data_IF_671932960326
#
_entry.id   IF_671932960326
#
_cell.length_a   1.000
_cell.length_b   1.000
_cell.length_c   1.000
_cell.angle_alpha   90.00
_cell.angle_beta   90.00
_cell.angle_gamma   90.00
#
_symmetry.space_group_name_H-M   'P 1'
#
loop_
_entity.id
_entity.type
_entity.pdbx_description
1 polymer ?
#
# COMPACT_ATOMS: atom_id res chain seq x y z
N UNK A 1 -26.66 -6.21 -28.16
CA UNK A 1 -25.46 -6.05 -29.12
C UNK A 1 -24.31 -6.18 -27.51
N UNK A 2 -24.06 -7.18 -27.45
CA UNK A 2 -22.67 -7.98 -26.38
C UNK A 2 -21.87 -6.80 -26.60
N UNK A 3 -21.73 -5.66 -25.69
CA UNK A 3 -20.26 -5.21 -25.46
C UNK A 3 -19.38 -6.15 -25.62
N UNK A 4 -17.98 -5.88 -26.55
CA UNK A 4 -17.13 -6.30 -25.78
C UNK A 4 -16.11 -5.97 -24.69
N UNK A 5 -15.67 -7.28 -23.90
CA UNK A 5 -14.95 -6.84 -22.53
C UNK A 5 -13.88 -5.69 -22.16
N UNK A 6 -13.11 -5.82 -23.51
CA UNK A 6 -12.48 -4.43 -23.83
C UNK A 6 -13.11 -2.94 -23.46
N UNK A 7 -14.05 -3.13 -23.59
CA UNK A 7 -15.13 -1.85 -24.25
C UNK A 7 -15.41 -1.94 -21.93
N UNK A 8 -15.40 -2.36 -21.59
CA UNK A 8 -15.86 -2.54 -20.01
C UNK A 8 -14.46 -2.20 -19.40
N UNK A 9 -13.68 -2.60 -19.77
CA UNK A 9 -12.12 -2.61 -18.90
C UNK A 9 -11.56 -1.13 -19.46
N UNK A 10 -11.99 -0.66 -20.42
CA UNK A 10 -11.70 0.86 -20.71
C UNK A 10 -12.56 1.67 -19.87
N UNK A 11 -13.85 1.68 -19.83
CA UNK A 11 -14.52 2.13 -19.07
C UNK A 11 -14.26 2.33 -17.48
N UNK A 12 -13.94 1.22 -16.73
CA UNK A 12 -13.10 1.26 -15.74
C UNK A 12 -11.82 1.88 -15.24
N UNK A 13 -11.18 1.35 -16.28
CA UNK A 13 -9.74 2.26 -16.45
C UNK A 13 -9.68 4.34 -16.22
N UNK A 14 -10.86 4.37 -16.99
CA UNK A 14 -11.23 5.57 -16.96
C UNK A 14 -11.82 6.56 -15.34
N UNK A 15 -12.85 5.80 -15.26
CA UNK A 15 -13.40 5.93 -13.62
C UNK A 15 -12.27 5.99 -12.53
N UNK A 16 -11.20 5.09 -12.87
CA UNK A 16 -10.71 4.57 -11.27
C UNK A 16 -9.51 5.87 -11.79
N UNK A 17 -9.33 6.37 -13.19
CA UNK A 17 -8.43 7.61 -13.61
C UNK A 17 -8.77 8.78 -13.18
N UNK A 18 -10.06 8.73 -12.25
CA UNK A 18 -10.66 9.81 -11.67
C UNK A 18 -12.32 10.43 -12.18
N UNK A 19 -12.15 10.03 -13.29
CA UNK A 19 -13.42 10.39 -14.49
C UNK A 19 -14.90 9.72 -12.96
N UNK A 20 -15.58 10.87 -13.34
CA UNK A 20 -17.24 10.48 -13.18
C UNK A 20 -17.66 9.39 -13.96
N UNK A 21 -17.93 8.57 -13.43
CA UNK A 21 -19.06 7.13 -14.37
C UNK A 21 -19.53 7.59 -15.70
N UNK A 22 -20.56 8.37 -15.40
CA UNK A 22 -21.08 9.43 -16.32
C UNK A 22 -20.06 9.82 -17.70
N UNK A 23 -19.03 10.54 -17.84
CA UNK A 23 -18.07 10.98 -18.45
C UNK A 23 -17.09 9.59 -19.02
N UNK A 24 -17.07 8.99 -18.09
CA UNK A 24 -16.30 7.25 -18.51
C UNK A 24 -16.84 6.81 -19.66
N UNK A 25 -18.18 6.86 -19.30
CA UNK A 25 -19.22 5.61 -20.24
C UNK A 25 -19.66 6.62 -21.30
N UNK A 26 -19.49 7.94 -21.58
CA UNK A 26 -19.66 8.61 -22.20
C UNK A 26 -18.67 8.56 -24.08
N UNK A 27 -17.31 8.65 -22.92
CA UNK A 27 -16.16 8.60 -23.88
C UNK A 27 -15.85 7.45 -24.68
N UNK A 28 -16.78 6.42 -24.81
CA UNK A 28 -16.63 5.10 -25.21
C UNK A 28 -18.07 4.83 -25.82
N UNK A 29 -19.01 5.78 -26.09
CA UNK A 29 -20.50 5.38 -26.53
C UNK A 29 -21.32 4.76 -25.86
N UNK A 30 -20.78 4.53 -24.16
CA UNK A 30 -21.56 3.15 -23.65
C UNK A 30 -23.00 3.86 -22.45
N UNK A 31 -23.80 3.24 -22.78
CA UNK A 31 -25.07 4.01 -21.92
C UNK A 31 -24.51 4.29 -20.32
N UNK A 32 -25.20 5.11 -20.01
CA UNK A 32 -24.75 5.21 -18.40
C UNK A 32 -24.87 3.95 -17.29
N UNK A 33 -26.06 3.36 -17.89
CA UNK A 33 -26.75 2.29 -16.91
C UNK A 33 -25.76 1.12 -17.26
N UNK A 34 -25.83 0.74 -18.29
CA UNK A 34 -24.66 -0.14 -18.51
C UNK A 34 -23.52 -0.42 -17.42
N UNK A 35 -22.71 1.28 -17.98
CA UNK A 35 -21.64 1.09 -17.06
C UNK A 35 -22.16 0.86 -15.54
N UNK A 36 -23.07 1.35 -15.14
CA UNK A 36 -23.62 1.20 -13.65
C UNK A 36 -23.86 -0.43 -13.36
N UNK A 37 -24.04 -0.77 -14.11
CA UNK A 37 -24.78 -2.67 -14.23
C UNK A 37 -23.26 -3.53 -14.20
N UNK A 38 -22.35 -2.90 -14.67
CA UNK A 38 -20.91 -3.07 -14.47
C UNK A 38 -20.35 -3.15 -13.67
N UNK A 39 -20.40 -1.68 -12.76
CA UNK A 39 -19.91 -1.55 -11.56
C UNK A 39 -20.18 -2.34 -10.32
N UNK A 40 -21.60 -2.51 -10.31
CA UNK A 40 -22.35 -3.24 -10.00
C UNK A 40 -21.96 -4.64 -9.39
N UNK A 41 -21.88 -5.45 -10.94
CA UNK A 41 -21.56 -6.70 -11.04
C UNK A 41 -19.93 -7.54 -10.29
N UNK A 42 -19.56 -6.26 -10.70
CA UNK A 42 -17.64 -6.44 -10.78
C UNK A 42 -17.82 -6.33 -9.06
N UNK A 43 -18.35 -5.50 -8.49
CA UNK A 43 -18.06 -5.21 -7.18
C UNK A 43 -19.11 -6.50 -6.38
N UNK A 44 -19.61 -6.71 -6.59
CA UNK A 44 -20.45 -8.53 -5.98
C UNK A 44 -19.67 -9.55 -6.86
N UNK A 45 -18.50 -9.14 -7.92
CA UNK A 45 -17.65 -10.23 -7.82
C UNK A 45 -16.29 -9.94 -7.15
N UNK A 46 -16.53 -9.39 -6.32
CA UNK A 46 -15.19 -8.84 -5.21
C UNK A 46 -14.25 -7.39 -6.11
N UNK A 47 -14.50 -7.01 -7.10
CA UNK A 47 -13.95 -6.27 -7.99
C UNK A 47 -14.14 -4.70 -7.81
N UNK A 48 -14.44 -4.37 -6.92
CA UNK A 48 -14.97 -2.89 -6.81
C UNK A 48 -13.81 -1.81 -7.37
N UNK A 49 -14.83 -1.42 -8.09
CA UNK A 49 -14.35 0.21 -8.62
C UNK A 49 -13.74 1.20 -8.42
N UNK A 50 -14.56 1.49 -6.97
CA UNK A 50 -14.83 2.40 -6.00
C UNK A 50 -13.69 2.60 -5.03
N UNK A 51 -13.86 1.05 -4.55
CA UNK A 51 -12.19 0.99 -3.76
C UNK A 51 -11.24 1.02 -4.69
N UNK A 52 -10.70 0.33 -6.06
CA UNK A 52 -10.01 1.00 -6.92
C UNK A 52 -9.79 2.23 -7.03
N UNK A 53 -10.26 3.03 -7.24
CA UNK A 53 -10.46 4.68 -7.32
C UNK A 53 -9.78 5.28 -5.99
N UNK A 54 -10.31 5.15 -5.13
CA UNK A 54 -9.60 5.68 -3.54
C UNK A 54 -8.61 5.31 -3.59
N UNK A 55 -8.08 4.34 -3.47
CA UNK A 55 -6.44 3.42 -3.62
C UNK A 55 -5.83 4.51 -4.49
N UNK A 56 -6.18 4.34 -5.57
CA UNK A 56 -5.70 5.56 -6.08
C UNK A 56 -5.04 7.08 -6.08
N UNK A 57 -6.49 7.12 -5.66
CA UNK A 57 -6.58 8.62 -5.15
C UNK A 57 -5.69 8.63 -3.63
N UNK A 58 -5.58 7.58 -2.75
CA UNK A 58 -4.90 7.86 -1.63
C UNK A 58 -3.23 7.71 -1.84
N UNK A 59 -3.13 7.11 -2.77
CA UNK A 59 -1.29 7.08 -3.10
C UNK A 59 -0.94 8.16 -4.18
N UNK A 60 -2.02 9.38 -4.28
CA UNK A 60 -1.25 10.37 -4.64
C UNK A 60 -2.41 11.78 -3.74
N UNK A 61 -2.25 11.28 -2.44
CA UNK A 61 -2.61 12.20 -1.71
C UNK A 61 -1.29 12.78 -0.53
N UNK A 62 -0.56 13.41 -0.62
CA UNK A 62 0.61 14.02 -0.28
C UNK A 62 0.75 13.99 1.23
N UNK A 63 -0.90 13.64 2.06
CA UNK A 63 -0.54 12.92 3.37
C UNK A 63 0.30 11.81 3.72
N UNK A 64 0.95 10.68 2.63
CA UNK A 64 1.80 10.21 2.69
C UNK A 64 3.31 10.55 3.16
N UNK A 65 3.05 11.02 1.60
CA UNK A 65 4.96 11.82 1.51
C UNK A 65 5.32 12.44 3.35
N UNK A 66 3.97 13.56 3.50
CA UNK A 66 4.06 14.05 4.55
C UNK A 66 4.18 13.56 6.26
N UNK A 67 3.62 12.37 5.78
CA UNK A 67 3.37 11.59 7.20
C UNK A 67 5.23 10.96 6.91
N UNK A 68 5.61 10.45 6.26
CA UNK A 68 7.07 9.44 5.94
C UNK A 68 8.32 10.95 6.13
N UNK A 69 8.18 12.29 5.60
CA UNK A 69 8.72 13.23 6.18
C UNK A 69 9.15 13.55 7.50
N UNK A 70 7.61 13.78 8.08
CA UNK A 70 7.57 14.06 9.67
C UNK A 70 8.07 12.87 10.36
N UNK A 71 8.53 11.46 9.62
CA UNK A 71 8.92 10.16 10.64
C UNK A 71 10.58 10.19 10.28
N UNK A 72 10.50 10.64 9.38
CA UNK A 72 11.78 10.72 8.87
C UNK A 72 12.99 11.83 9.86
N UNK A 73 12.53 13.17 10.41
CA UNK A 73 12.60 13.91 10.73
C UNK A 73 12.46 13.60 12.25
N UNK A 74 11.50 13.17 12.54
CA UNK A 74 11.28 12.59 14.15
C UNK A 74 12.39 11.20 14.58
N UNK A 75 12.54 10.57 13.81
CA UNK A 75 14.39 9.78 13.82
C UNK A 75 15.72 10.42 13.62
N UNK A 76 15.65 11.38 13.17
CA UNK A 76 16.79 12.13 13.43
C UNK A 76 16.95 12.68 14.74
N UNK A 77 15.72 13.65 14.96
CA UNK A 77 15.86 13.92 16.47
C UNK A 77 15.79 13.15 17.56
N UNK A 78 15.55 11.64 17.23
CA UNK A 78 15.29 10.65 18.34
C UNK A 78 17.15 10.40 18.48
N UNK A 79 18.11 9.79 17.60
CA UNK A 79 19.55 9.79 17.32
C UNK A 79 20.18 10.68 18.05
N UNK A 80 20.42 12.11 17.67
CA UNK A 80 20.82 13.25 17.94
C UNK A 80 20.19 13.48 19.28
N UNK A 81 19.25 13.29 20.25
CA UNK A 81 18.61 13.52 21.36
C UNK A 81 19.67 12.13 22.18
N UNK A 82 19.47 11.37 21.73
CA UNK A 82 20.35 10.15 22.28
C UNK A 82 21.66 10.03 22.33
N UNK A 83 22.44 10.86 21.52
CA UNK A 83 23.61 10.86 21.40
C UNK A 83 24.35 11.95 22.69
N UNK A 84 23.60 13.08 22.58
CA UNK A 84 23.36 14.42 23.38
C UNK A 84 23.62 13.63 24.81
N UNK A 85 22.93 12.22 25.14
CA UNK A 85 22.56 12.23 26.85
C UNK A 85 23.78 10.75 26.68
N UNK A 86 23.84 10.39 26.12
CA UNK A 86 25.19 9.43 25.71
C UNK A 86 26.39 10.17 26.25
N UNK A 87 26.42 11.46 25.84
CA UNK A 87 27.77 12.49 25.72
C UNK A 87 27.75 13.24 27.11
N UNK A 88 26.43 13.19 27.64
CA UNK A 88 26.64 14.25 29.11
C UNK A 88 27.48 12.88 30.19
N UNK A 89 28.40 13.37 30.80
CA UNK A 89 29.11 12.78 31.94
C UNK A 89 27.82 12.90 32.68
N UNK A 90 27.17 13.96 33.35
CA UNK A 90 26.92 14.50 34.89
C UNK A 90 25.56 14.18 35.41
N UNK A 91 24.82 13.61 34.12
CA UNK A 91 23.52 13.22 34.11
C UNK A 91 23.51 11.78 34.64
N UNK A 92 22.75 12.09 36.04
CA UNK A 92 22.62 11.06 36.86
C UNK A 92 21.62 9.68 36.55
N UNK A 93 21.95 8.43 36.37
CA UNK A 93 21.47 7.33 35.93
C UNK A 93 20.16 7.44 35.67
N UNK A 94 19.58 7.97 36.83
CA UNK A 94 17.99 7.71 36.93
C UNK A 94 17.44 8.62 35.70
N UNK A 95 17.77 9.52 36.11
CA UNK A 95 17.42 10.79 34.92
C UNK A 95 17.67 10.36 33.50
N UNK A 96 18.65 9.99 33.29
CA UNK A 96 18.65 8.78 32.03
C UNK A 96 18.07 7.93 31.46
N UNK A 97 17.91 7.29 32.34
CA UNK A 97 16.69 6.04 31.88
C UNK A 97 15.52 6.59 32.00
N UNK A 98 14.70 7.60 32.94
CA UNK A 98 13.51 8.29 32.67
C UNK A 98 13.18 8.71 31.18
N UNK A 99 14.42 9.69 30.73
CA UNK A 99 14.52 10.14 29.20
C UNK A 99 14.46 9.29 28.32
N UNK A 100 15.10 8.09 28.65
CA UNK A 100 15.24 6.99 27.48
C UNK A 100 13.75 6.29 27.43
N UNK A 101 12.75 5.89 28.45
CA UNK A 101 11.96 5.54 28.52
C UNK A 101 10.73 6.59 27.57
N UNK A 102 10.74 7.50 28.28
CA UNK A 102 9.31 8.95 27.44
C UNK A 102 9.93 8.69 25.91
N UNK A 103 11.63 8.69 25.49
CA UNK A 103 11.50 8.89 24.09
C UNK A 103 11.11 7.71 23.20
N UNK A 104 11.21 6.72 24.11
CA UNK A 104 10.56 4.87 23.54
C UNK A 104 8.97 4.91 23.25
N UNK A 105 8.35 5.36 24.56
CA UNK A 105 6.90 5.66 24.42
C UNK A 105 6.37 6.68 23.69
N UNK A 106 7.32 7.96 23.05
CA UNK A 106 6.93 8.71 22.02
C UNK A 106 7.39 8.72 20.66
N UNK A 107 8.21 7.84 20.54
CA UNK A 107 8.93 6.59 18.95
C UNK A 107 7.35 6.20 19.08
N UNK A 108 7.06 5.21 19.98
CA UNK A 108 6.30 4.33 19.81
C UNK A 108 4.82 4.68 19.28
N UNK A 109 4.46 6.14 20.07
CA UNK A 109 3.21 6.79 19.66
C UNK A 109 3.30 7.12 18.29
N UNK A 110 4.48 7.80 17.82
CA UNK A 110 4.86 8.33 16.75
C UNK A 110 4.81 7.35 15.52
N UNK A 111 5.16 6.30 15.86
CA UNK A 111 5.24 5.07 14.52
C UNK A 111 3.66 4.86 14.48
N UNK A 112 2.78 4.49 15.86
CA UNK A 112 1.44 4.11 15.65
C UNK A 112 0.68 4.92 15.53
N UNK A 113 0.98 6.40 15.29
CA UNK A 113 0.34 7.52 14.51
C UNK A 113 0.31 7.31 12.82
N UNK A 114 2.13 7.47 12.87
CA UNK A 114 1.87 7.63 11.18
C UNK A 114 1.48 5.85 10.42
N UNK A 115 1.37 5.32 11.18
CA UNK A 115 1.01 3.83 10.40
C UNK A 115 -0.35 4.07 10.77
N UNK A 116 -1.62 4.48 11.40
CA UNK A 116 -2.86 4.33 11.15
C UNK A 116 -3.33 5.79 10.00
N UNK A 117 -2.30 6.76 10.21
CA UNK A 117 -2.31 7.39 8.91
C UNK A 117 -2.25 6.77 7.35
N UNK A 118 -1.04 5.70 7.69
CA UNK A 118 -0.51 5.01 6.39
C UNK A 118 -1.52 3.80 6.59
N UNK A 119 -2.21 3.09 6.86
CA UNK A 119 -2.63 1.95 7.01
C UNK A 119 -2.51 0.96 5.97
N UNK A 120 -1.65 1.15 4.69
CA UNK A 120 -2.19 0.85 3.35
C UNK A 120 -0.16 0.63 2.97
N UNK A 121 0.28 1.85 3.45
CA UNK A 121 1.91 2.06 2.76
C UNK A 121 3.07 0.88 2.51
N UNK A 122 2.84 -0.63 3.31
CA UNK A 122 3.37 -1.72 2.64
C UNK A 122 3.18 -2.75 2.75
N UNK A 123 2.18 -3.27 2.93
CA UNK A 123 2.14 -4.69 3.21
C UNK A 123 2.37 -5.52 1.67
N UNK A 124 1.53 -4.84 0.51
CA UNK A 124 1.86 -5.33 -0.60
C UNK A 124 3.20 -4.83 -0.97
N UNK A 125 4.34 -4.12 -0.78
CA UNK A 125 5.31 -3.99 -1.47
C UNK A 125 6.34 -4.91 -0.60
N UNK A 126 5.82 -4.73 0.61
CA UNK A 126 7.00 -6.11 1.26
C UNK A 126 6.59 -7.47 1.13
N UNK A 127 5.69 -7.80 0.46
CA UNK A 127 5.26 -9.08 0.29
C UNK A 127 5.81 -9.21 -1.74
N UNK A 128 6.05 -8.41 -1.96
CA UNK A 128 6.41 -8.38 -3.62
C UNK A 128 7.93 -8.78 -3.70
N UNK A 129 9.24 -8.10 -2.42
CA UNK A 129 9.70 -8.05 -1.69
C UNK A 129 9.92 -9.65 -1.67
N UNK A 130 9.11 -10.21 -0.75
CA UNK A 130 9.95 -11.58 -0.65
C UNK A 130 9.23 -12.54 -1.71
N UNK A 131 8.28 -12.48 -2.67
CA UNK A 131 8.11 -13.42 -3.67
C UNK A 131 9.48 -12.83 -4.60
N UNK A 132 9.98 -12.19 -4.87
CA UNK A 132 11.40 -11.91 -5.57
C UNK A 132 12.25 -12.40 -4.90
N UNK A 133 12.73 -12.57 -3.78
CA UNK A 133 13.57 -13.34 -2.97
C UNK A 133 13.41 -14.42 -3.24
N UNK A 134 12.46 -15.08 -3.05
CA UNK A 134 11.74 -16.66 -2.99
C UNK A 134 11.96 -17.41 -4.70
N UNK A 135 11.56 -16.36 -5.55
CA UNK A 135 11.98 -16.53 -6.74
C UNK A 135 13.79 -16.51 -7.12
N UNK A 136 14.43 -15.59 -6.86
CA UNK A 136 16.21 -15.86 -6.79
C UNK A 136 16.30 -17.06 -6.25
N UNK A 137 16.05 -17.23 -4.82
CA UNK A 137 16.73 -18.26 -4.24
C UNK A 137 16.27 -19.52 -4.89
N UNK A 138 14.83 -19.76 -5.50
CA UNK A 138 14.45 -20.87 -6.02
C UNK A 138 15.32 -21.54 -7.81
N UNK A 139 15.26 -20.32 -8.38
CA UNK A 139 16.60 -20.24 -9.69
C UNK A 139 17.69 -20.67 -9.39
N UNK A 140 18.15 -20.48 -8.08
CA UNK A 140 19.69 -20.89 -7.77
C UNK A 140 19.93 -22.11 -6.89
N UNK A 141 19.02 -22.32 -6.11
CA UNK A 141 19.27 -24.11 -5.48
C UNK A 141 18.14 -25.49 -6.15
N UNK A 142 17.14 -24.72 -6.74
CA UNK A 142 16.01 -25.72 -6.96
C UNK A 142 15.63 -25.74 -8.34
N UNK A 143 16.58 -25.36 -9.50
CA UNK A 143 16.02 -25.06 -10.46
C UNK A 143 14.65 -25.98 -11.45
N UNK A 144 14.40 -26.83 -10.85
CA UNK A 144 13.57 -27.73 -11.26
C UNK A 144 12.27 -27.10 -11.02
N UNK A 145 12.19 -26.52 -9.60
CA UNK A 145 10.59 -25.89 -8.84
C UNK A 145 10.73 -24.84 -9.64
N UNK A 146 11.11 -23.96 -10.39
CA UNK A 146 11.20 -22.59 -10.82
C UNK A 146 10.10 -22.34 -11.93
N UNK A 147 9.40 -23.44 -12.59
CA UNK A 147 8.75 -23.06 -13.77
C UNK A 147 7.39 -23.19 -13.31
N UNK A 148 7.24 -24.70 -11.97
CA UNK A 148 5.68 -24.29 -11.31
C UNK A 148 5.75 -23.18 -10.38
N UNK A 149 6.97 -22.73 -9.25
CA UNK A 149 6.67 -21.76 -8.82
C UNK A 149 6.29 -20.45 -9.77
N UNK A 150 6.55 -20.33 -10.61
CA UNK A 150 6.37 -19.34 -11.42
C UNK A 150 4.69 -19.02 -11.43
N UNK A 151 4.56 -20.39 -12.22
CA UNK A 151 3.20 -20.96 -12.50
C UNK A 151 2.01 -20.61 -11.17
N UNK A 152 2.53 -21.15 -9.95
CA UNK A 152 1.83 -21.24 -8.82
C UNK A 152 1.66 -19.48 -8.45
N UNK A 153 2.66 -18.43 -8.36
CA UNK A 153 2.87 -17.22 -7.93
C UNK A 153 1.87 -16.41 -9.03
N UNK A 154 1.88 -16.90 -10.45
CA UNK A 154 0.78 -15.95 -11.51
C UNK A 154 -0.58 -16.31 -11.34
N UNK A 155 -1.04 -17.67 -10.78
CA UNK A 155 -1.91 -18.14 -10.75
C UNK A 155 -2.68 -17.35 -9.30
N UNK A 156 -1.85 -17.32 -8.38
CA UNK A 156 -2.09 -16.87 -6.84
C UNK A 156 -2.12 -15.38 -6.93
N UNK A 157 -1.56 -14.41 -8.11
CA UNK A 157 -1.20 -12.84 -8.54
C UNK A 157 -2.64 -11.99 -8.17
N UNK A 158 -3.85 -12.46 -8.24
CA UNK A 158 -5.31 -11.56 -8.19
C UNK A 158 -5.55 -12.18 -7.58
N UNK A 159 -5.28 -13.29 -6.29
CA UNK A 159 -5.43 -13.53 -4.89
C UNK A 159 -4.84 -12.68 -3.70
N UNK A 160 -3.25 -12.62 -4.73
CA UNK A 160 -2.27 -11.58 -3.86
C UNK A 160 -2.39 -10.38 -3.69
N UNK A 161 -2.47 -9.55 -4.38
CA UNK A 161 -3.29 -8.15 -4.51
C UNK A 161 -4.36 -7.89 -3.98
N UNK A 162 -5.05 -8.83 -4.18
CA UNK A 162 -6.46 -8.90 -2.68
C UNK A 162 -6.46 -9.05 -1.74
N UNK A 163 -5.48 -9.64 -1.33
CA UNK A 163 -4.94 -9.87 0.50
C UNK A 163 -4.66 -9.18 1.28
N UNK A 164 -3.22 -8.61 0.22
CA UNK A 164 -1.82 -7.82 0.55
C UNK A 164 -1.94 -6.24 0.07
N UNK A 165 -3.05 -6.02 -0.94
CA UNK A 165 -3.10 -4.39 -1.62
C UNK A 165 -3.99 -3.93 -0.61
N UNK A 166 -4.67 -4.02 0.29
CA UNK A 166 -5.93 -3.68 0.97
C UNK A 166 -5.38 -3.16 2.37
N UNK A 167 -5.10 -2.14 2.76
CA UNK A 167 -4.47 -1.59 4.09
C UNK A 167 -5.89 -1.79 4.60
N UNK A 168 -5.71 -1.55 6.00
CA UNK A 168 -6.94 -0.98 6.72
C UNK A 168 -6.36 -0.35 7.90
#
# INVERSE_FOLDING_TARGET
>A
MAYDKSTRNKVRAKYIQGAPLATAAAALKVPYNTARNWKRLDAEAGNDWDIAKNARRMTKSGVEEMANEVLGELAEQFLATLEAIKADPKMPADKRADIMVRMMDGYNKAISAASRAMPNANRLAVAMDVLKFFNGFIAEHFPKLRASFIEVTEAAGDAFVREFGSGA
#
